data_IF_080597961447
#
_entry.id   IF_080597961447
#
_cell.length_a   1.000
_cell.length_b   1.000
_cell.length_c   1.000
_cell.angle_alpha   90.00
_cell.angle_beta   90.00
_cell.angle_gamma   90.00
#
_symmetry.space_group_name_H-M   'P 1'
#
loop_
_entity.id
_entity.type
_entity.pdbx_description
1 polymer ?
#
# COMPACT_ATOMS: atom_id res chain seq x y z
N UNK A 1 46.98 -32.45 -30.32
CA UNK A 1 45.40 -32.54 -30.77
C UNK A 1 44.60 -32.20 -29.72
N UNK A 2 43.82 -30.99 -29.47
CA UNK A 2 42.88 -30.86 -28.35
C UNK A 2 41.60 -31.18 -28.85
N UNK A 3 40.67 -31.91 -27.67
CA UNK A 3 39.31 -31.87 -28.24
C UNK A 3 38.57 -32.28 -26.87
N UNK A 4 38.98 -32.30 -25.72
CA UNK A 4 38.20 -32.28 -24.42
C UNK A 4 37.47 -31.22 -23.40
N UNK A 5 37.70 -30.19 -24.14
CA UNK A 5 37.21 -28.48 -23.56
C UNK A 5 35.37 -28.52 -23.86
N UNK A 6 34.58 -29.07 -24.94
CA UNK A 6 33.31 -29.11 -25.24
C UNK A 6 32.38 -29.36 -24.63
N UNK A 7 32.82 -30.64 -23.94
CA UNK A 7 31.27 -31.57 -23.78
C UNK A 7 31.28 -31.23 -21.77
N UNK A 8 32.79 -30.40 -21.53
CA UNK A 8 32.09 -30.44 -20.03
C UNK A 8 31.71 -29.34 -19.55
N UNK A 9 31.78 -27.74 -20.20
CA UNK A 9 30.96 -26.68 -20.68
C UNK A 9 29.91 -27.08 -20.90
N UNK A 10 29.07 -27.96 -21.93
CA UNK A 10 27.87 -27.88 -22.32
C UNK A 10 26.87 -28.67 -21.03
N UNK A 11 27.57 -29.52 -20.03
CA UNK A 11 27.33 -30.14 -19.32
C UNK A 11 26.66 -29.14 -17.98
N UNK A 12 27.53 -28.21 -17.49
CA UNK A 12 27.62 -27.17 -16.47
C UNK A 12 26.30 -26.26 -17.59
N UNK A 13 26.18 -25.98 -18.09
CA UNK A 13 25.18 -24.90 -19.04
C UNK A 13 23.93 -25.45 -18.53
N UNK A 14 23.54 -27.09 -18.42
CA UNK A 14 22.22 -27.30 -18.51
C UNK A 14 21.89 -27.68 -16.99
N UNK A 15 22.53 -27.53 -16.19
CA UNK A 15 22.74 -27.94 -14.83
C UNK A 15 22.10 -26.31 -13.73
N UNK A 16 22.49 -25.26 -14.67
CA UNK A 16 21.77 -23.78 -14.06
C UNK A 16 20.93 -23.42 -14.41
N UNK A 17 19.37 -24.39 -14.78
CA UNK A 17 18.01 -24.16 -15.06
C UNK A 17 17.21 -23.95 -13.63
N UNK A 18 17.45 -22.73 -13.15
CA UNK A 18 16.44 -22.34 -11.82
C UNK A 18 15.39 -23.23 -11.93
N UNK A 19 15.14 -24.00 -11.05
CA UNK A 19 13.58 -24.76 -11.23
C UNK A 19 12.87 -23.75 -10.67
N UNK A 20 11.91 -23.69 -11.85
CA UNK A 20 10.89 -22.19 -11.06
C UNK A 20 10.59 -22.17 -9.62
N UNK A 21 10.90 -21.09 -8.65
CA UNK A 21 10.45 -21.39 -7.35
C UNK A 21 9.09 -21.25 -7.30
N UNK A 22 8.86 -22.36 -7.33
CA UNK A 22 7.10 -22.50 -7.46
C UNK A 22 6.98 -22.20 -5.23
N UNK A 23 6.43 -21.70 -5.09
CA UNK A 23 6.04 -20.88 -4.14
C UNK A 23 4.83 -21.61 -3.43
N UNK A 24 5.19 -22.47 -2.66
CA UNK A 24 3.81 -23.42 -2.41
C UNK A 24 2.95 -22.72 -1.09
N UNK A 25 2.01 -22.04 -1.28
CA UNK A 25 1.41 -21.58 -0.17
C UNK A 25 0.89 -22.33 0.61
N UNK A 26 1.33 -23.15 1.69
CA UNK A 26 1.21 -24.15 2.58
C UNK A 26 -0.22 -23.42 3.66
N UNK A 27 -0.21 -21.88 3.93
CA UNK A 27 -1.35 -21.87 4.46
C UNK A 27 -1.67 -20.47 3.83
N UNK A 28 -2.67 -20.08 3.98
CA UNK A 28 -3.45 -18.71 3.89
C UNK A 28 -3.41 -17.63 5.03
N UNK A 29 -2.35 -16.66 4.95
CA UNK A 29 -2.35 -15.96 5.88
C UNK A 29 -2.90 -14.68 6.08
N UNK A 30 -4.10 -15.76 7.25
CA UNK A 30 -5.57 -14.74 7.67
C UNK A 30 -5.15 -13.43 8.17
N UNK A 31 -3.83 -13.64 9.12
CA UNK A 31 -3.45 -12.21 9.92
C UNK A 31 -2.84 -11.22 9.00
N UNK A 32 -2.03 -11.86 7.72
CA UNK A 32 -1.85 -10.58 6.83
C UNK A 32 -3.13 -9.53 6.32
N UNK A 33 -4.00 -10.80 5.60
CA UNK A 33 -5.35 -9.99 5.52
C UNK A 33 -5.89 -9.15 6.25
N UNK A 34 -6.08 -9.66 7.76
CA UNK A 34 -6.58 -9.08 8.87
C UNK A 34 -6.30 -7.44 8.97
N UNK A 35 -4.59 -7.54 8.91
CA UNK A 35 -3.70 -6.39 9.24
C UNK A 35 -4.52 -5.58 7.68
N UNK A 36 -4.52 -6.24 6.63
CA UNK A 36 -4.71 -5.06 5.45
C UNK A 36 -6.02 -4.89 5.03
N UNK A 37 -7.15 -5.62 6.18
CA UNK A 37 -8.56 -4.65 6.31
C UNK A 37 -8.94 -3.69 7.11
N UNK A 38 -7.79 -4.01 8.67
CA UNK A 38 -7.65 -2.87 9.43
C UNK A 38 -7.08 -1.71 8.27
N UNK A 39 -5.66 -1.83 8.00
CA UNK A 39 -4.99 -0.38 7.51
C UNK A 39 -5.91 -0.51 6.37
N UNK A 40 -7.19 -0.49 5.51
CA UNK A 40 -7.41 -0.20 4.58
C UNK A 40 -8.77 0.77 5.67
N UNK A 41 -9.35 0.46 6.25
CA UNK A 41 -10.06 0.38 7.46
C UNK A 41 -9.67 1.76 8.09
N UNK A 42 -8.35 2.26 8.43
CA UNK A 42 -8.18 3.34 8.92
C UNK A 42 -7.46 4.38 8.26
N UNK A 43 -7.55 4.11 6.87
CA UNK A 43 -7.63 5.17 6.03
C UNK A 43 -8.51 5.74 5.64
N UNK A 44 -9.51 4.45 5.40
CA UNK A 44 -10.64 4.78 4.73
C UNK A 44 -11.55 6.00 5.97
N UNK A 45 -11.42 5.83 7.14
CA UNK A 45 -11.46 6.85 8.59
C UNK A 45 -10.67 7.96 8.30
N UNK A 46 -9.42 8.08 8.07
CA UNK A 46 -9.01 9.23 7.95
C UNK A 46 -9.74 9.87 6.44
N UNK A 47 -10.07 9.01 5.58
CA UNK A 47 -10.66 9.98 4.58
C UNK A 47 -12.30 10.62 4.88
N UNK A 48 -12.72 9.99 5.77
CA UNK A 48 -14.10 10.95 6.42
C UNK A 48 -13.95 11.54 7.31
N UNK A 49 -12.72 11.14 8.18
CA UNK A 49 -12.30 12.64 9.05
C UNK A 49 -11.92 13.78 8.35
N UNK A 50 -11.10 13.77 6.74
CA UNK A 50 -10.83 15.00 5.84
C UNK A 50 -12.37 15.70 5.75
N UNK A 51 -13.01 14.61 4.96
CA UNK A 51 -14.12 15.26 4.20
C UNK A 51 -15.25 15.76 5.33
N UNK A 52 -15.34 15.14 6.52
CA UNK A 52 -15.94 15.93 8.13
C UNK A 52 -15.60 17.12 8.22
N UNK A 53 -14.28 17.87 8.09
CA UNK A 53 -13.48 19.00 8.05
C UNK A 53 -13.97 19.74 7.04
N UNK A 54 -14.46 19.37 5.75
CA UNK A 54 -14.77 20.04 4.72
C UNK A 54 -16.01 20.63 4.62
N UNK A 55 -17.18 19.30 5.36
CA UNK A 55 -18.74 19.31 5.23
C UNK A 55 -18.99 18.76 6.55
N UNK A 56 -20.29 18.91 6.50
CA UNK A 56 -21.06 17.69 7.67
C UNK A 56 -21.42 16.73 6.66
N UNK A 57 -21.60 15.59 7.07
CA UNK A 57 -21.85 14.42 6.45
C UNK A 57 -23.09 13.69 7.43
N UNK A 58 -23.86 13.40 6.67
CA UNK A 58 -24.99 12.08 7.22
C UNK A 58 -24.70 10.81 7.27
N UNK A 59 -25.13 10.00 8.20
CA UNK A 59 -24.61 8.32 8.16
C UNK A 59 -25.16 7.57 7.25
N UNK A 60 -25.99 7.72 6.55
CA UNK A 60 -26.28 6.97 5.21
C UNK A 60 -25.26 7.39 4.30
N UNK A 61 -24.36 8.82 4.45
CA UNK A 61 -22.95 8.65 3.35
C UNK A 61 -21.94 7.58 3.34
N UNK A 62 -21.76 7.43 4.57
CA UNK A 62 -20.69 6.50 5.56
C UNK A 62 -20.45 5.69 4.34
N UNK A 63 -21.16 4.62 4.44
CA UNK A 63 -20.96 3.57 3.60
C UNK A 63 -20.54 3.83 1.97
N UNK A 64 -21.45 4.76 1.48
CA UNK A 64 -20.61 5.59 0.04
C UNK A 64 -19.47 6.01 0.36
N UNK A 65 -19.16 6.55 1.01
CA UNK A 65 -17.74 7.18 1.32
C UNK A 65 -16.80 6.20 1.79
N UNK A 66 -16.96 5.03 2.08
CA UNK A 66 -15.79 4.00 2.67
C UNK A 66 -15.33 3.51 1.73
N UNK A 67 -16.55 2.49 0.83
CA UNK A 67 -16.64 1.74 -0.43
C UNK A 67 -15.93 2.51 -1.21
N UNK A 68 -16.67 3.79 -1.91
CA UNK A 68 -16.05 4.44 -2.65
C UNK A 68 -14.73 5.19 -2.68
N UNK A 69 -14.11 5.59 -1.14
CA UNK A 69 -12.08 5.66 -1.10
C UNK A 69 -11.82 4.19 -1.60
N UNK A 70 -12.35 3.22 -1.00
CA UNK A 70 -11.49 1.90 -1.05
C UNK A 70 -11.16 1.54 -2.18
N UNK A 71 -12.40 1.80 -3.22
CA UNK A 71 -12.44 1.03 -4.64
C UNK A 71 -10.99 1.98 -5.58
N UNK A 72 -11.22 3.60 -4.99
CA UNK A 72 -10.33 4.18 -5.71
C UNK A 72 -8.99 4.39 -5.05
N UNK A 73 -8.90 4.01 -4.06
CA UNK A 73 -7.56 3.43 -3.31
C UNK A 73 -6.90 2.56 -4.44
N UNK A 74 -7.54 1.49 -3.80
CA UNK A 74 -6.98 -0.14 -4.59
C UNK A 74 -7.18 -0.06 -5.98
N UNK A 75 -7.84 0.91 -6.78
CA UNK A 75 -7.54 1.23 -8.25
C UNK A 75 -6.28 1.84 -8.69
N UNK A 76 -6.12 3.13 -7.37
CA UNK A 76 -4.77 4.09 -8.02
C UNK A 76 -3.43 2.81 -7.36
N UNK A 77 -3.54 1.73 -6.61
CA UNK A 77 -2.48 1.01 -6.32
C UNK A 77 -1.97 -0.36 -7.97
N UNK A 78 -3.45 -0.47 -8.19
CA UNK A 78 -3.30 -1.63 -9.35
C UNK A 78 -3.48 -1.38 -10.42
N UNK A 79 -3.34 0.26 -11.00
CA UNK A 79 -3.00 -0.03 -12.85
C UNK A 79 -2.03 0.54 -12.88
N UNK A 80 -0.71 0.00 -13.80
CA UNK A 80 0.70 0.42 -14.09
C UNK A 80 0.22 1.50 -14.64
N UNK A 81 1.61 2.59 -14.26
CA UNK A 81 1.79 3.85 -14.84
C UNK A 81 1.38 4.88 -14.42
N UNK A 82 0.52 4.54 -12.94
CA UNK A 82 0.12 5.98 -12.66
C UNK A 82 1.22 6.13 -10.96
N UNK A 83 2.19 6.64 -10.84
CA UNK A 83 3.22 6.67 -9.64
C UNK A 83 2.16 7.09 -8.31
N UNK A 84 1.77 6.06 -7.71
CA UNK A 84 0.71 6.68 -6.48
C UNK A 84 -0.25 6.68 -6.87
N UNK A 85 -1.05 6.41 -7.76
CA UNK A 85 -2.25 6.07 -8.49
C UNK A 85 -2.40 7.86 -8.55
N UNK A 86 -1.81 8.55 -8.83
CA UNK A 86 -1.86 9.99 -9.63
C UNK A 86 -2.78 9.97 -10.99
N UNK A 87 -3.92 10.91 -10.72
CA UNK A 87 -5.30 10.45 -11.80
C UNK A 87 -6.22 10.13 -11.70
N UNK A 88 -5.39 8.04 -11.21
CA UNK A 88 -6.23 7.54 -11.54
C UNK A 88 -7.74 7.48 -10.17
N UNK A 89 -6.66 7.82 -9.16
CA UNK A 89 -7.59 7.73 -7.74
C UNK A 89 -8.45 8.91 -7.74
N UNK A 90 -7.93 9.65 -8.21
CA UNK A 90 -8.75 11.10 -8.33
C UNK A 90 -10.13 10.82 -9.05
N UNK A 91 -9.91 10.37 -10.89
CA UNK A 91 -10.65 9.90 -11.51
C UNK A 91 -12.11 8.95 -11.05
N UNK A 92 -11.71 8.13 -10.40
CA UNK A 92 -12.57 7.08 -9.83
C UNK A 92 -12.93 7.22 -8.59
N UNK A 93 -12.22 8.18 -7.46
CA UNK A 93 -12.95 9.25 -7.03
C UNK A 93 -14.28 10.16 -7.15
N UNK A 94 -13.94 10.35 -8.48
CA UNK A 94 -14.93 11.16 -8.72
C UNK A 94 -15.64 10.46 -9.76
N UNK A 95 -15.79 9.92 -10.21
CA UNK A 95 -17.26 8.58 -10.42
C UNK A 95 -17.92 8.13 -9.87
N UNK A 96 -17.15 7.75 -8.23
CA UNK A 96 -17.79 6.98 -7.33
C UNK A 96 -18.72 7.45 -6.52
N UNK A 97 -18.14 9.23 -6.05
CA UNK A 97 -18.58 10.19 -5.27
C UNK A 97 -19.39 10.89 -5.86
N UNK A 98 -19.19 11.71 -6.68
CA UNK A 98 -19.84 12.71 -7.57
C UNK A 98 -21.26 12.93 -7.67
N UNK A 99 -22.02 11.72 -6.95
CA UNK A 99 -23.34 11.61 -7.01
C UNK A 99 -24.10 11.81 -5.87
N UNK A 100 -22.81 11.98 -4.88
CA UNK A 100 -23.08 12.43 -2.95
C UNK A 100 -22.35 13.64 -2.60
N UNK A 101 -21.67 13.75 -3.92
CA UNK A 101 -20.39 15.11 -3.43
C UNK A 101 -20.05 15.65 -4.22
N UNK A 102 -19.82 17.28 -4.04
CA UNK A 102 -19.30 17.98 -5.06
C UNK A 102 -17.99 17.75 -5.56
N UNK A 103 -17.51 17.53 -7.02
CA UNK A 103 -16.29 16.89 -7.49
C UNK A 103 -15.02 17.83 -6.51
N UNK A 104 -14.98 19.73 -6.41
CA UNK A 104 -14.45 20.10 -5.44
C UNK A 104 -14.03 19.80 -4.24
N UNK A 105 -14.88 19.30 -3.73
CA UNK A 105 -15.22 18.68 -2.11
C UNK A 105 -14.35 17.53 -2.08
N UNK A 106 -14.46 16.40 -3.20
CA UNK A 106 -14.01 15.15 -3.24
C UNK A 106 -12.29 15.24 -3.86
N UNK A 107 -12.02 16.22 -4.72
CA UNK A 107 -10.51 16.74 -4.96
C UNK A 107 -10.06 16.84 -3.88
N UNK A 108 -10.20 17.56 -3.06
CA UNK A 108 -9.60 18.94 -1.70
C UNK A 108 -9.86 17.40 -0.91
N UNK A 109 -10.46 16.72 -0.38
CA UNK A 109 -10.56 15.98 0.17
C UNK A 109 -9.37 14.82 0.29
N UNK A 110 -8.92 14.47 -1.40
CA UNK A 110 -7.74 13.47 -2.12
C UNK A 110 -6.82 13.90 -1.78
N UNK A 111 -6.74 15.17 -1.80
CA UNK A 111 -5.27 15.78 -1.76
C UNK A 111 -4.73 16.29 -0.01
N UNK A 112 -6.14 16.45 0.69
CA UNK A 112 -5.81 16.89 2.19
C UNK A 112 -5.51 15.09 2.61
N UNK A 113 -6.09 14.21 2.58
CA UNK A 113 -6.11 13.05 2.43
C UNK A 113 -4.43 12.36 2.45
N UNK A 114 -3.70 13.05 1.51
CA UNK A 114 -2.52 12.54 1.14
C UNK A 114 -1.89 12.77 2.18
N UNK A 115 -1.94 14.33 1.94
CA UNK A 115 -1.03 14.80 3.13
C UNK A 115 -1.18 14.33 4.89
N UNK A 116 -2.73 13.88 5.06
CA UNK A 116 -2.48 13.59 6.34
C UNK A 116 -2.11 12.13 6.49
N UNK A 117 -2.26 11.16 5.36
CA UNK A 117 -1.75 10.26 5.49
C UNK A 117 0.20 9.66 5.52
N UNK A 118 0.44 10.73 4.46
CA UNK A 118 1.84 11.00 4.26
C UNK A 118 2.30 11.34 5.98
N UNK A 119 1.94 11.98 6.47
CA UNK A 119 1.95 13.00 7.35
C UNK A 119 1.56 11.78 9.32
N UNK A 120 1.21 10.68 8.77
CA UNK A 120 1.28 9.84 9.78
C UNK A 120 1.95 8.60 9.83
N UNK A 121 2.32 8.77 8.41
CA UNK A 121 3.37 7.57 7.69
C UNK A 121 5.11 7.98 8.36
N UNK A 122 5.60 9.16 7.78
CA UNK A 122 6.26 10.01 8.74
C UNK A 122 6.39 9.90 10.17
N UNK A 123 5.14 10.59 10.83
CA UNK A 123 5.26 10.01 12.36
C UNK A 123 5.41 8.45 13.13
N UNK A 124 4.70 7.43 12.24
CA UNK A 124 5.45 6.29 12.31
C UNK A 124 6.67 5.74 12.24
N UNK A 125 7.26 6.22 11.32
CA UNK A 125 8.99 6.06 10.35
C UNK A 125 9.85 7.13 11.71
N UNK A 126 9.15 8.15 12.19
CA UNK A 126 9.73 8.78 13.18
C UNK A 126 10.20 8.44 13.78
N UNK A 127 8.69 8.01 15.07
CA UNK A 127 9.18 7.13 16.02
C UNK A 127 9.57 5.58 16.44
N UNK A 128 9.47 5.16 15.09
CA UNK A 128 10.39 3.96 14.94
C UNK A 128 11.94 4.05 14.87
N UNK A 129 12.22 5.02 14.07
CA UNK A 129 13.47 5.83 14.36
C UNK A 129 14.06 5.75 15.86
N UNK A 130 13.41 6.63 16.49
CA UNK A 130 13.78 7.04 17.74
C UNK A 130 13.94 6.03 18.89
N UNK A 131 12.91 4.89 18.74
CA UNK A 131 12.88 3.97 19.17
C UNK A 131 14.11 3.24 18.55
N UNK A 132 14.66 2.50 18.00
CA UNK A 132 15.58 2.12 17.55
C UNK A 132 17.24 3.32 18.28
N UNK A 133 17.08 4.20 18.25
CA UNK A 133 17.99 5.40 18.79
C UNK A 133 18.14 4.92 20.00
N UNK A 134 16.71 4.75 20.97
CA UNK A 134 16.91 4.49 22.07
C UNK A 134 17.46 3.36 22.46
N UNK A 135 16.97 2.17 21.84
CA UNK A 135 17.30 0.83 22.11
C UNK A 135 18.60 0.32 21.45
N UNK A 136 19.53 1.23 20.83
CA UNK A 136 20.64 0.53 20.69
C UNK A 136 21.75 1.25 21.61
N UNK A 137 21.07 2.41 22.83
CA UNK A 137 22.01 2.66 23.72
C UNK A 137 21.96 1.94 24.61
N UNK A 138 21.06 0.71 24.72
CA UNK A 138 20.92 -0.13 25.82
C UNK A 138 21.41 -1.64 25.51
N UNK A 139 22.24 -1.76 24.41
CA UNK A 139 22.26 -2.97 24.10
C UNK A 139 23.41 -3.69 25.12
N UNK A 140 23.40 -4.03 25.94
CA UNK A 140 24.63 -4.46 26.90
C UNK A 140 26.10 -5.06 25.61
N UNK A 141 27.00 -5.01 25.99
CA UNK A 141 27.94 -5.18 25.20
C UNK A 141 27.90 -7.12 25.74
N UNK A 142 27.88 -7.73 24.71
CA UNK A 142 28.06 -8.90 24.44
C UNK A 142 27.17 -10.49 25.38
N UNK A 143 26.83 -10.83 24.56
CA UNK A 143 26.19 -11.89 25.06
C UNK A 143 26.77 -13.58 23.67
#
# INVERSE_FOLDING_TARGET
MPAQSGTAIARQLRAETPEPLVAQLSHYPGRSLLGEIGFVGLRGLGFVGVVLALQPLTWEQLPGLISGFSWAWLLGLVVPGAPGGLGIFEATAIALLSKTLPPAVILSSVALYRVVSTLAEVMGAALAWLDQRWNVKFQPPDR
#
